data_IF_433275931632
#
_entry.id   IF_433275931632
#
_cell.length_a   1.000
_cell.length_b   1.000
_cell.length_c   1.000
_cell.angle_alpha   90.00
_cell.angle_beta   90.00
_cell.angle_gamma   90.00
#
_symmetry.space_group_name_H-M   'P 1'
#
loop_
_entity.id
_entity.type
_entity.pdbx_description
1 polymer ?
#
# COMPACT_ATOMS: atom_id res chain seq x y z
N UNK A 1 -12.97 -10.99 55.13
CA UNK A 1 -13.27 -11.21 53.82
C UNK A 1 -14.11 -10.21 52.80
N UNK A 2 -13.20 -9.52 52.22
CA UNK A 2 -13.76 -9.09 51.02
C UNK A 2 -13.71 -8.86 49.85
N UNK A 3 -14.10 -9.89 48.70
CA UNK A 3 -13.56 -9.61 47.50
C UNK A 3 -14.24 -8.62 46.84
N UNK A 4 -13.21 -7.92 46.06
CA UNK A 4 -13.43 -7.09 45.14
C UNK A 4 -13.15 -7.83 43.94
N UNK A 5 -14.77 -7.75 43.22
CA UNK A 5 -15.06 -8.09 41.48
C UNK A 5 -14.23 -7.40 40.19
N UNK A 6 -13.05 -7.91 39.85
CA UNK A 6 -12.29 -7.10 38.82
C UNK A 6 -13.11 -6.94 37.75
N UNK A 7 -14.23 -5.87 37.06
CA UNK A 7 -14.49 -5.64 36.06
C UNK A 7 -13.84 -5.63 34.74
N UNK A 8 -13.29 -6.88 34.00
CA UNK A 8 -13.10 -6.89 32.89
C UNK A 8 -13.53 -5.90 31.47
N UNK A 9 -13.10 -4.63 31.15
CA UNK A 9 -13.71 -4.11 30.01
C UNK A 9 -13.04 -4.56 29.00
N UNK A 10 -14.27 -5.18 28.33
CA UNK A 10 -13.88 -5.41 26.72
C UNK A 10 -13.74 -4.74 26.12
N UNK A 11 -11.97 -4.52 25.65
CA UNK A 11 -12.06 -3.44 24.24
C UNK A 11 -12.25 -4.13 23.16
N UNK A 12 -13.12 -3.14 22.37
CA UNK A 12 -13.64 -3.39 20.93
C UNK A 12 -12.38 -3.27 19.88
N UNK A 13 -12.49 -4.48 19.39
CA UNK A 13 -11.57 -5.15 18.49
C UNK A 13 -11.65 -4.67 17.14
N UNK A 14 -10.78 -3.80 16.56
CA UNK A 14 -11.63 -3.43 14.98
C UNK A 14 -11.28 -4.42 14.44
N UNK A 15 -12.35 -4.22 13.34
CA UNK A 15 -12.55 -5.68 12.27
C UNK A 15 -10.77 -5.50 11.91
N UNK A 16 -9.90 -6.81 11.87
CA UNK A 16 -8.91 -7.02 11.45
C UNK A 16 -9.56 -7.18 10.16
N UNK A 17 -8.48 -6.55 9.04
CA UNK A 17 -8.28 -6.90 7.27
C UNK A 17 -8.11 -8.45 7.58
N UNK A 18 -9.56 -9.32 6.45
CA UNK A 18 -9.21 -11.00 6.42
C UNK A 18 -8.24 -11.01 6.65
N UNK A 19 -7.59 -12.08 7.21
CA UNK A 19 -6.58 -12.97 6.97
C UNK A 19 -6.68 -13.78 5.93
N UNK A 20 -6.46 -13.78 5.10
CA UNK A 20 -5.93 -14.74 4.01
C UNK A 20 -6.41 -16.46 4.10
N UNK A 21 -8.08 -16.95 4.53
CA UNK A 21 -8.40 -18.19 4.57
C UNK A 21 -10.08 -17.73 3.97
N UNK A 22 -10.16 -17.09 3.02
CA UNK A 22 -11.31 -17.22 2.30
C UNK A 22 -10.55 -18.44 1.21
N UNK A 23 -11.69 -19.37 0.74
CA UNK A 23 -11.61 -19.68 -0.39
C UNK A 23 -11.02 -19.31 -1.54
N UNK A 24 -9.92 -19.03 -1.86
CA UNK A 24 -9.14 -18.64 -2.97
C UNK A 24 -10.24 -17.77 -4.47
N UNK A 25 -10.72 -16.73 -4.44
CA UNK A 25 -11.64 -16.69 -5.44
C UNK A 25 -11.19 -17.12 -6.46
N UNK A 26 -11.91 -17.64 -7.30
CA UNK A 26 -11.59 -18.23 -8.82
C UNK A 26 -12.07 -16.79 -9.74
N UNK A 27 -10.32 -17.03 -10.01
CA UNK A 27 -9.90 -15.21 -11.07
C UNK A 27 -10.05 -16.16 -12.44
N UNK A 28 -10.76 -15.50 -13.15
CA UNK A 28 -11.11 -15.75 -14.53
C UNK A 28 -10.02 -15.44 -15.70
N UNK A 29 -9.52 -14.55 -16.02
CA UNK A 29 -8.94 -13.99 -16.61
C UNK A 29 -9.51 -12.64 -16.98
N UNK A 30 -8.63 -11.68 -17.31
CA UNK A 30 -9.21 -10.12 -17.69
C UNK A 30 -9.68 -10.23 -19.46
N UNK A 31 -9.64 -11.37 -19.72
CA UNK A 31 -10.38 -11.38 -21.52
C UNK A 31 -11.89 -11.67 -20.87
N UNK A 32 -12.34 -12.56 -19.43
CA UNK A 32 -13.70 -12.01 -19.66
C UNK A 32 -14.74 -10.81 -18.97
N UNK A 33 -13.52 -9.57 -19.25
CA UNK A 33 -14.30 -8.50 -19.22
C UNK A 33 -13.86 -7.74 -20.37
N UNK A 34 -13.70 -8.28 -21.51
CA UNK A 34 -13.23 -7.48 -22.49
C UNK A 34 -14.39 -7.60 -23.78
N UNK A 35 -15.33 -7.66 -23.86
CA UNK A 35 -16.05 -7.75 -24.75
C UNK A 35 -17.09 -6.58 -24.79
N UNK A 36 -17.73 -6.08 -25.92
CA UNK A 36 -17.98 -4.91 -26.29
C UNK A 36 -19.27 -4.82 -25.57
N UNK A 37 -19.78 -5.17 -24.89
CA UNK A 37 -20.96 -5.27 -23.66
C UNK A 37 -20.81 -5.36 -22.60
N UNK A 38 -19.65 -5.57 -22.20
CA UNK A 38 -19.09 -5.50 -20.79
C UNK A 38 -18.00 -4.32 -20.41
N UNK A 39 -16.51 -4.62 -20.59
CA UNK A 39 -15.59 -3.29 -20.57
C UNK A 39 -14.63 -2.93 -21.88
N UNK A 40 -15.11 -3.62 -22.90
CA UNK A 40 -14.47 -3.90 -24.53
C UNK A 40 -14.59 -2.99 -25.40
N UNK A 41 -15.26 -1.98 -24.95
CA UNK A 41 -16.28 -1.25 -26.20
C UNK A 41 -15.15 0.04 -26.71
N UNK A 42 -14.81 -0.24 -28.38
CA UNK A 42 -13.98 0.42 -28.67
C UNK A 42 -13.67 2.19 -28.17
N UNK A 43 -14.75 2.90 -27.95
CA UNK A 43 -14.79 3.97 -27.36
C UNK A 43 -15.70 3.66 -25.61
N UNK A 44 -15.07 4.88 -24.89
CA UNK A 44 -16.29 5.13 -24.15
C UNK A 44 -17.75 5.56 -24.36
N UNK A 45 -18.80 5.33 -23.49
CA UNK A 45 -20.36 5.78 -24.04
C UNK A 45 -20.50 6.65 -22.91
N UNK A 46 -21.27 7.41 -23.49
CA UNK A 46 -21.70 8.26 -22.19
C UNK A 46 -23.65 8.05 -21.56
N UNK A 47 -23.87 8.40 -20.81
CA UNK A 47 -25.03 8.05 -20.07
C UNK A 47 -24.95 6.69 -19.21
N UNK A 48 -23.69 6.33 -19.00
CA UNK A 48 -23.81 5.16 -18.51
C UNK A 48 -22.52 4.94 -16.99
N UNK A 49 -22.88 4.29 -15.76
CA UNK A 49 -22.40 4.22 -14.74
C UNK A 49 -20.69 3.71 -14.69
N UNK A 50 -20.25 3.62 -16.06
CA UNK A 50 -18.94 2.76 -16.29
C UNK A 50 -18.59 3.14 -17.64
N UNK A 51 -17.62 3.41 -18.37
CA UNK A 51 -16.95 4.02 -19.09
C UNK A 51 -16.87 2.42 -20.59
N UNK A 52 -17.17 1.39 -20.28
CA UNK A 52 -17.54 0.19 -21.08
C UNK A 52 -16.41 -0.17 -21.59
N UNK A 53 -15.23 0.97 -21.72
CA UNK A 53 -13.70 0.24 -22.50
C UNK A 53 -12.69 0.39 -21.26
N UNK A 54 -12.48 0.31 -20.60
CA UNK A 54 -11.56 -0.12 -19.36
C UNK A 54 -10.52 -1.16 -19.66
N UNK A 55 -11.11 -2.35 -20.38
CA UNK A 55 -10.28 -3.13 -20.56
C UNK A 55 -9.25 -2.72 -21.77
N UNK A 56 -9.76 -1.56 -22.39
CA UNK A 56 -8.95 -1.00 -23.67
C UNK A 56 -7.94 0.18 -23.07
N UNK A 57 -8.24 0.58 -22.04
CA UNK A 57 -7.28 1.47 -21.11
C UNK A 57 -6.62 0.89 -20.48
N UNK A 58 -6.64 -0.32 -20.00
CA UNK A 58 -5.94 -1.32 -19.60
C UNK A 58 -4.93 -2.20 -20.36
N UNK A 59 -5.41 -2.21 -21.50
CA UNK A 59 -4.33 -2.96 -22.30
C UNK A 59 -3.34 -1.98 -23.28
N UNK A 60 -3.61 -0.75 -23.44
CA UNK A 60 -3.37 -0.11 -24.42
C UNK A 60 -2.02 1.08 -23.50
N UNK A 61 -2.47 1.43 -21.64
CA UNK A 61 -2.26 2.51 -21.68
C UNK A 61 -1.60 1.91 -20.27
N UNK A 62 -2.16 1.37 -19.74
CA UNK A 62 -1.67 0.94 -18.29
C UNK A 62 -0.52 0.01 -18.11
N UNK A 63 0.51 -0.03 -17.58
CA UNK A 63 1.69 -0.21 -17.20
C UNK A 63 1.48 -1.67 -16.67
N UNK A 64 0.52 -1.66 -16.04
CA UNK A 64 0.07 -2.95 -15.29
C UNK A 64 -0.28 -4.66 -16.08
N UNK A 65 -1.03 -3.76 -17.49
CA UNK A 65 -0.88 -4.90 -18.60
C UNK A 65 0.48 -5.43 -19.37
N UNK A 66 1.29 -4.61 -18.88
CA UNK A 66 2.89 -4.84 -19.53
C UNK A 66 3.60 -5.55 -18.51
N UNK A 67 2.98 -6.05 -17.03
CA UNK A 67 4.16 -5.78 -16.10
C UNK A 67 4.79 -7.46 -16.19
N UNK A 68 4.01 -8.56 -16.81
CA UNK A 68 4.94 -9.77 -17.02
C UNK A 68 5.61 -9.61 -18.42
N UNK A 69 5.50 -8.98 -18.93
CA UNK A 69 6.71 -8.58 -20.31
C UNK A 69 7.99 -7.94 -19.77
N UNK A 70 7.83 -7.14 -18.77
CA UNK A 70 8.91 -6.58 -17.80
C UNK A 70 9.80 -7.68 -16.98
N UNK A 71 9.28 -9.27 -17.05
CA UNK A 71 10.34 -10.45 -16.42
C UNK A 71 10.78 -10.48 -17.91
N UNK A 72 10.11 -10.88 -18.35
CA UNK A 72 11.05 -11.54 -20.31
C UNK A 72 12.02 -10.49 -20.66
N UNK A 73 12.60 -9.28 -20.55
CA UNK A 73 14.19 -8.41 -21.02
C UNK A 73 15.26 -9.00 -19.94
N UNK A 74 16.18 -8.58 -20.45
CA UNK A 74 17.52 -9.15 -20.02
C UNK A 74 18.05 -8.56 -18.44
N UNK A 75 17.30 -7.55 -18.33
CA UNK A 75 17.74 -7.26 -16.97
C UNK A 75 17.25 -8.20 -16.32
N UNK A 76 15.71 -8.35 -15.79
CA UNK A 76 15.11 -9.39 -15.27
C UNK A 76 15.78 -10.82 -15.38
N UNK A 77 16.42 -11.25 -16.67
CA UNK A 77 16.63 -12.29 -16.66
C UNK A 77 18.08 -12.37 -15.74
N UNK A 78 19.21 -11.62 -15.78
CA UNK A 78 20.34 -11.18 -15.37
C UNK A 78 19.90 -10.96 -13.85
N UNK A 79 18.77 -10.32 -13.69
CA UNK A 79 18.30 -9.97 -12.18
C UNK A 79 17.95 -11.56 -11.58
N UNK A 80 17.16 -12.36 -12.16
CA UNK A 80 17.35 -14.26 -11.81
C UNK A 80 18.14 -14.97 -11.40
N UNK A 81 19.24 -14.70 -12.81
CA UNK A 81 20.25 -15.69 -12.64
C UNK A 81 21.01 -15.30 -11.16
N UNK A 82 21.37 -13.65 -11.00
CA UNK A 82 22.30 -13.67 -9.77
C UNK A 82 21.58 -13.82 -8.22
N UNK A 83 20.12 -14.03 -8.46
CA UNK A 83 19.19 -14.85 -7.10
C UNK A 83 19.38 -16.52 -7.35
N UNK A 84 20.19 -16.90 -8.48
CA UNK A 84 19.87 -18.38 -8.72
C UNK A 84 18.60 -18.77 -9.08
N UNK A 85 17.74 -18.46 -9.67
CA UNK A 85 16.41 -18.28 -10.14
C UNK A 85 16.95 -18.92 -11.61
N UNK A 86 15.85 -20.21 -12.19
CA UNK A 86 15.86 -20.51 -13.10
C UNK A 86 15.25 -19.48 -14.43
N UNK A 87 13.86 -18.76 -13.83
CA UNK A 87 13.51 -18.00 -14.73
C UNK A 87 12.80 -16.52 -13.74
N UNK A 88 13.08 -15.25 -14.60
CA UNK A 88 12.05 -14.25 -13.76
C UNK A 88 10.77 -14.67 -14.07
N UNK A 89 10.26 -15.08 -15.12
CA UNK A 89 9.04 -14.85 -15.76
C UNK A 89 7.61 -16.64 -15.16
N UNK A 90 8.85 -17.80 -14.22
CA UNK A 90 8.20 -18.16 -13.45
C UNK A 90 8.54 -18.20 -12.32
N UNK A 91 9.31 -17.53 -11.74
CA UNK A 91 9.79 -17.48 -10.28
C UNK A 91 8.50 -16.66 -9.62
N UNK A 92 8.19 -17.46 -8.65
CA UNK A 92 6.87 -16.83 -7.37
C UNK A 92 7.55 -15.71 -6.57
N UNK A 93 8.77 -15.25 -6.83
CA UNK A 93 9.02 -13.73 -5.84
C UNK A 93 9.27 -12.73 -6.76
N UNK A 94 9.01 -13.01 -8.31
CA UNK A 94 9.05 -11.89 -9.60
C UNK A 94 7.70 -12.01 -9.61
N UNK A 95 6.61 -13.17 -10.22
CA UNK A 95 5.35 -13.63 -10.45
C UNK A 95 4.06 -12.77 -9.30
N UNK A 96 4.61 -12.69 -7.94
CA UNK A 96 3.63 -12.34 -6.96
C UNK A 96 3.52 -10.53 -7.32
N UNK A 97 4.14 -9.63 -7.92
CA UNK A 97 3.88 -8.51 -8.38
C UNK A 97 4.15 -8.13 -9.36
N UNK A 98 4.11 -9.14 -10.46
CA UNK A 98 4.42 -8.82 -11.86
C UNK A 98 2.63 -9.90 -12.78
N UNK A 99 2.29 -10.50 -11.77
CA UNK A 99 1.25 -10.81 -12.82
C UNK A 99 0.20 -10.77 -11.51
N UNK A 100 -1.26 -11.34 -11.72
CA UNK A 100 -2.19 -11.74 -11.13
C UNK A 100 -1.92 -13.38 -10.41
N UNK A 101 -0.79 -13.34 -9.73
CA UNK A 101 -0.38 -14.41 -9.17
C UNK A 101 -0.98 -15.34 -8.26
N UNK A 102 -1.94 -15.76 -8.45
CA UNK A 102 -2.96 -16.76 -7.63
C UNK A 102 -2.52 -18.49 -8.09
N UNK A 103 -2.76 -19.30 -6.75
CA UNK A 103 -2.35 -20.12 -6.77
C UNK A 103 -3.34 -21.39 -7.98
N UNK A 104 -2.88 -22.01 -8.79
CA UNK A 104 -3.55 -23.04 -10.00
C UNK A 104 -4.91 -23.42 -10.20
N UNK A 105 -4.70 -23.90 -8.35
CA UNK A 105 -6.65 -24.20 -8.40
C UNK A 105 -7.30 -23.32 -8.43
N UNK A 106 -6.95 -21.74 -8.01
CA UNK A 106 -7.62 -20.91 -8.29
C UNK A 106 -8.07 -20.42 -9.56
N UNK A 107 -7.28 -21.21 -11.01
CA UNK A 107 -7.32 -20.10 -12.27
C UNK A 107 -8.23 -20.31 -13.27
N UNK A 108 -9.29 -19.92 -13.65
CA UNK A 108 -10.15 -20.39 -14.42
C UNK A 108 -9.75 -20.42 -15.92
N UNK A 109 -10.84 -21.30 -16.82
CA UNK A 109 -9.91 -21.34 -17.97
C UNK A 109 -9.56 -20.39 -18.93
N UNK A 110 -10.10 -19.30 -18.98
CA UNK A 110 -9.43 -18.39 -19.54
C UNK A 110 -8.02 -17.42 -18.70
N UNK A 111 -7.28 -17.71 -17.80
CA UNK A 111 -7.07 -17.18 -16.87
C UNK A 111 -5.44 -17.54 -17.42
N UNK A 112 -4.50 -15.84 -17.87
CA UNK A 112 -3.14 -16.38 -18.23
C UNK A 112 -2.25 -15.57 -16.95
N UNK A 113 -1.50 -16.05 -16.82
CA UNK A 113 0.04 -15.11 -16.28
C UNK A 113 0.49 -14.36 -17.10
N UNK A 114 0.33 -14.46 -17.73
CA UNK A 114 0.93 -13.48 -19.19
C UNK A 114 0.55 -11.81 -19.61
N UNK A 115 -0.88 -12.61 -18.95
CA UNK A 115 -2.08 -11.03 -18.89
C UNK A 115 -1.56 -9.94 -18.24
N UNK A 116 -0.19 -10.14 -17.04
CA UNK A 116 0.28 -9.38 -16.29
C UNK A 116 -0.86 -9.02 -14.82
N UNK A 117 -0.75 -8.14 -14.66
CA UNK A 117 -1.76 -7.22 -13.21
C UNK A 117 -3.09 -7.09 -13.95
N UNK A 118 -3.70 -8.12 -14.08
CA UNK A 118 -5.31 -7.31 -14.78
C UNK A 118 -6.13 -7.34 -13.73
N UNK A 119 -7.26 -7.28 -14.47
CA UNK A 119 -8.39 -6.41 -13.93
C UNK A 119 -8.38 -7.10 -12.13
N UNK A 120 -8.67 -8.64 -11.82
CA UNK A 120 -9.04 -9.04 -10.97
C UNK A 120 -8.01 -9.42 -9.52
N UNK A 121 -6.81 -8.59 -10.17
CA UNK A 121 -5.61 -8.46 -8.98
C UNK A 121 -5.70 -7.32 -8.33
N UNK A 122 -6.62 -6.34 -9.00
CA UNK A 122 -7.37 -5.03 -7.95
C UNK A 122 -8.67 -4.86 -7.85
N UNK A 123 -9.91 -5.83 -8.47
CA UNK A 123 -10.84 -5.79 -7.90
C UNK A 123 -11.33 -6.97 -7.47
N UNK A 124 -10.40 -7.92 -7.58
CA UNK A 124 -10.35 -9.56 -6.40
C UNK A 124 -11.00 -10.16 -7.71
N UNK A 125 -10.92 -11.77 -7.25
CA UNK A 125 -11.26 -12.84 -8.22
C UNK A 125 -12.52 -12.87 -8.65
N UNK A 126 -13.18 -13.33 -9.69
CA UNK A 126 -14.58 -12.73 -10.70
C UNK A 126 -15.05 -13.49 -10.13
N UNK A 127 -14.77 -15.36 -9.72
CA UNK A 127 -16.08 -16.59 -10.10
C UNK A 127 -17.22 -15.94 -9.29
N UNK A 128 -17.48 -15.95 -8.30
CA UNK A 128 -18.07 -15.67 -7.26
C UNK A 128 -19.16 -13.87 -8.17
N UNK A 129 -18.83 -13.17 -8.44
CA UNK A 129 -19.56 -11.81 -8.76
C UNK A 129 -19.41 -11.53 -10.17
N UNK A 130 -18.28 -11.93 -10.89
CA UNK A 130 -18.57 -11.67 -12.66
C UNK A 130 -20.30 -12.28 -13.45
N UNK A 131 -21.12 -13.09 -12.87
CA UNK A 131 -22.71 -13.29 -12.88
C UNK A 131 -23.53 -11.79 -12.49
N UNK A 132 -23.69 -12.12 -11.15
CA UNK A 132 -24.25 -10.30 -10.54
C UNK A 132 -23.80 -9.59 -11.28
N UNK A 133 -23.04 -8.95 -11.34
CA UNK A 133 -22.20 -7.52 -11.55
C UNK A 133 -23.07 -7.32 -12.62
N UNK A 134 -23.25 -7.62 -13.43
CA UNK A 134 -24.22 -7.33 -14.94
C UNK A 134 -25.90 -7.20 -14.80
N UNK A 135 -26.55 -7.26 -13.54
CA UNK A 135 -27.46 -8.25 -13.22
C UNK A 135 -28.33 -6.62 -12.97
N UNK A 136 -29.16 -5.85 -13.27
CA UNK A 136 -29.52 -4.87 -13.29
C UNK A 136 -30.44 -4.47 -11.55
N UNK A 137 -31.01 -5.67 -10.91
CA UNK A 137 -31.36 -5.89 -9.58
C UNK A 137 -30.33 -5.87 -8.28
N UNK A 138 -28.88 -6.07 -8.92
CA UNK A 138 -28.01 -6.33 -7.79
C UNK A 138 -27.07 -5.51 -7.29
N UNK A 139 -27.30 -4.96 -5.73
CA UNK A 139 -26.42 -3.90 -5.53
C UNK A 139 -25.01 -4.02 -5.02
N UNK A 140 -24.38 -2.78 -5.40
CA UNK A 140 -23.28 -2.74 -5.22
C UNK A 140 -22.38 -4.06 -4.24
N UNK A 141 -23.34 -3.68 -3.05
CA UNK A 141 -22.64 -4.16 -1.71
C UNK A 141 -23.18 -5.83 -1.43
N UNK A 142 -23.93 -6.29 -2.73
CA UNK A 142 -24.17 -7.55 -3.17
C UNK A 142 -22.54 -8.25 -3.36
N UNK A 143 -22.16 -7.84 -4.70
CA UNK A 143 -20.89 -7.96 -5.24
C UNK A 143 -19.79 -7.72 -3.98
N UNK A 144 -20.06 -6.87 -3.50
CA UNK A 144 -18.86 -7.10 -2.39
C UNK A 144 -18.47 -7.60 -1.79
N UNK A 145 -19.83 -8.50 -0.94
CA UNK A 145 -20.03 -9.33 -0.06
C UNK A 145 -19.57 -10.85 -0.99
N UNK A 146 -19.51 -10.87 -2.44
CA UNK A 146 -19.12 -11.99 -2.82
C UNK A 146 -17.31 -11.72 -3.15
N UNK A 147 -16.86 -10.78 -2.60
CA UNK A 147 -15.45 -10.16 -3.31
C UNK A 147 -15.04 -9.68 -4.06
N UNK A 148 -16.02 -8.57 -4.59
CA UNK A 148 -15.74 -7.72 -5.17
C UNK A 148 -14.50 -6.13 -4.59
N UNK A 149 -13.90 -6.17 -4.72
CA UNK A 149 -12.41 -5.14 -3.86
C UNK A 149 -13.35 -3.49 -4.20
N UNK A 150 -13.37 -2.78 -3.14
CA UNK A 150 -13.98 -1.78 -2.51
C UNK A 150 -12.91 -0.61 -2.93
N UNK A 151 -12.79 -0.72 -4.46
CA UNK A 151 -11.31 0.44 -4.85
C UNK A 151 -11.96 1.89 -4.69
N UNK A 152 -13.20 1.50 -5.09
CA UNK A 152 -13.55 3.16 -4.84
C UNK A 152 -12.96 4.20 -3.48
N UNK A 153 -12.83 3.36 -2.13
CA UNK A 153 -12.71 3.63 -0.77
C UNK A 153 -11.20 3.58 -0.83
N UNK A 154 -10.29 4.87 -0.60
CA UNK A 154 -9.19 5.30 -0.69
C UNK A 154 -8.31 4.11 0.21
N UNK A 155 -8.84 4.20 1.28
CA UNK A 155 -8.33 3.26 2.62
C UNK A 155 -7.84 1.54 1.94
N UNK A 156 -9.22 1.53 1.09
CA UNK A 156 -8.95 -0.18 0.09
C UNK A 156 -8.01 -0.26 -0.49
N UNK A 157 -8.61 1.15 -1.49
CA UNK A 157 -7.20 1.15 -2.52
C UNK A 157 -6.06 0.94 -2.37
N UNK A 158 -5.46 2.10 -1.04
CA UNK A 158 -4.03 2.13 -0.46
C UNK A 158 -3.50 1.06 -0.20
N UNK A 159 -3.99 -0.01 0.71
CA UNK A 159 -4.12 -1.48 1.03
C UNK A 159 -3.46 -2.06 -0.38
N UNK A 160 -4.36 -2.48 -0.81
CA UNK A 160 -3.96 -3.45 -2.46
C UNK A 160 -3.27 -2.98 -2.92
N UNK A 161 -2.51 -1.31 -3.72
CA UNK A 161 -1.62 -0.44 -3.97
C UNK A 161 -0.48 -1.15 -3.50
N UNK A 162 -0.45 -1.14 -2.30
CA UNK A 162 0.56 -1.37 -1.13
C UNK A 162 1.20 -2.45 -1.04
N UNK A 163 0.63 -3.79 -0.97
CA UNK A 163 0.55 -5.01 -1.23
C UNK A 163 1.82 -5.18 -2.31
N UNK A 164 1.69 -4.86 -3.30
CA UNK A 164 2.30 -5.02 -4.51
C UNK A 164 3.57 -3.76 -3.92
N UNK A 165 3.31 -2.70 -4.19
CA UNK A 165 4.47 -1.36 -4.20
C UNK A 165 5.28 -1.11 -3.26
N UNK A 166 4.57 -1.80 -2.03
CA UNK A 166 5.78 -1.19 -1.13
C UNK A 166 5.85 -2.94 -0.23
N UNK A 167 4.87 -3.97 0.04
CA UNK A 167 5.22 -5.33 0.11
C UNK A 167 4.19 -5.58 0.67
N UNK A 168 4.01 -7.00 0.93
CA UNK A 168 3.36 -8.06 1.72
C UNK A 168 4.52 -9.25 2.68
N UNK A 169 4.08 -9.81 3.54
CA UNK A 169 4.86 -10.76 3.69
C UNK A 169 5.59 -11.83 3.23
N UNK A 170 4.44 -11.62 2.18
CA UNK A 170 5.07 -12.94 0.66
C UNK A 170 5.34 -12.50 -0.60
N UNK A 171 5.15 -11.00 -0.87
CA UNK A 171 5.31 -9.87 -1.79
C UNK A 171 6.93 -9.27 -1.37
N UNK A 172 7.66 -9.35 -0.95
CA UNK A 172 8.55 -7.76 -0.48
C UNK A 172 10.28 -7.86 -1.30
N UNK A 173 10.10 -6.80 -2.42
CA UNK A 173 11.82 -6.76 -2.61
C UNK A 173 12.32 -5.85 -1.46
N UNK A 174 12.89 -6.98 -0.79
CA UNK A 174 14.04 -6.67 0.26
C UNK A 174 15.51 -6.53 -0.58
N UNK A 175 16.83 -6.29 0.39
CA UNK A 175 17.60 -5.65 0.05
C UNK A 175 18.55 -6.21 -1.20
N UNK A 176 18.42 -8.49 -0.82
CA UNK A 176 19.04 -9.17 -1.52
C UNK A 176 18.29 -8.65 -2.77
N UNK A 177 17.05 -8.45 -2.94
CA UNK A 177 16.41 -8.16 -4.62
C UNK A 177 16.96 -7.16 -5.72
N UNK A 178 17.07 -6.06 -4.52
CA UNK A 178 17.39 -4.66 -4.40
C UNK A 178 18.95 -4.87 -5.20
N UNK A 179 19.77 -5.69 -4.26
CA UNK A 179 21.11 -6.36 -4.81
C UNK A 179 21.51 -6.88 -5.85
N UNK A 180 20.59 -7.74 -6.11
CA UNK A 180 20.65 -8.22 -7.69
C UNK A 180 19.79 -7.51 -8.72
N UNK A 181 19.37 -6.04 -8.78
CA UNK A 181 19.94 -5.49 -9.77
C UNK A 181 17.74 -4.63 -9.90
N UNK A 182 16.64 -5.21 -8.93
CA UNK A 182 15.71 -4.94 -8.83
C UNK A 182 15.38 -3.49 -7.93
N UNK A 183 14.74 -2.27 -8.94
CA UNK A 183 14.81 -1.06 -8.45
C UNK A 183 14.12 -1.35 -7.05
N UNK A 184 14.73 0.13 -6.50
CA UNK A 184 13.72 0.38 -4.88
C UNK A 184 12.39 0.54 -5.44
N UNK A 185 11.69 0.10 -4.84
CA UNK A 185 10.20 0.55 -4.88
C UNK A 185 9.94 1.87 -4.19
N UNK A 186 8.72 2.56 -5.12
CA UNK A 186 8.88 4.41 -4.56
C UNK A 186 6.83 4.09 -4.74
N UNK A 187 6.32 4.68 -3.98
CA UNK A 187 4.90 4.98 -4.40
C UNK A 187 4.52 5.93 -2.96
N UNK A 188 3.33 7.04 -3.88
CA UNK A 188 2.65 7.73 -3.25
C UNK A 188 1.05 7.45 -4.18
N UNK A 189 0.16 7.34 -3.01
CA UNK A 189 -1.19 6.73 -3.67
C UNK A 189 -1.26 7.92 -4.34
N UNK A 190 -1.64 9.45 -4.19
CA UNK A 190 -2.33 9.93 -4.63
C UNK A 190 -1.15 10.26 -6.12
N UNK A 191 -0.33 10.62 -5.84
CA UNK A 191 0.65 10.63 -7.05
C UNK A 191 0.47 9.81 -8.02
N UNK A 192 0.64 8.28 -7.93
CA UNK A 192 -0.02 7.26 -8.72
C UNK A 192 -1.47 7.09 -9.22
N UNK A 193 -2.27 7.63 -8.43
CA UNK A 193 -3.58 7.87 -8.58
C UNK A 193 -3.92 8.15 -9.83
N UNK A 194 -3.01 9.76 -10.03
CA UNK A 194 -3.55 11.04 -10.88
C UNK A 194 -2.22 10.21 -12.40
N UNK A 195 -1.06 9.60 -11.94
CA UNK A 195 -0.50 9.03 -13.50
C UNK A 195 -0.92 8.02 -13.79
N UNK A 196 -1.50 7.20 -13.64
CA UNK A 196 -2.06 5.72 -14.13
C UNK A 196 -3.28 6.25 -15.02
N UNK A 197 -3.41 5.30 -15.86
CA UNK A 197 -4.89 5.77 -16.62
C UNK A 197 -5.92 5.40 -15.70
N UNK A 198 -6.91 6.28 -15.66
CA UNK A 198 -8.14 6.16 -15.12
C UNK A 198 -8.86 4.98 -15.85
N UNK A 199 -9.61 4.16 -14.84
CA UNK A 199 -10.47 3.51 -15.49
C UNK A 199 -11.80 4.05 -14.49
N UNK A 200 -11.57 5.03 -14.70
CA UNK A 200 -13.40 5.91 -14.17
C UNK A 200 -13.42 6.84 -14.64
N UNK A 201 -14.73 7.25 -15.06
CA UNK A 201 -15.04 8.98 -14.83
C UNK A 201 -15.07 9.29 -13.40
N UNK A 202 -14.29 10.74 -13.05
CA UNK A 202 -15.64 11.36 -12.29
C UNK A 202 -16.18 12.39 -12.49
N UNK A 203 -18.03 12.01 -12.74
CA UNK A 203 -18.81 12.83 -13.28
C UNK A 203 -19.81 13.32 -12.15
N UNK A 204 -20.85 13.85 -12.98
CA UNK A 204 -22.15 14.17 -11.34
C UNK A 204 -22.66 12.32 -10.87
N UNK A 205 -22.78 11.88 -11.59
CA UNK A 205 -23.05 10.21 -11.36
C UNK A 205 -22.13 9.42 -10.53
N UNK A 206 -20.72 9.64 -10.77
CA UNK A 206 -19.75 8.94 -10.22
C UNK A 206 -20.01 9.69 -8.56
N UNK A 207 -19.99 11.49 -8.55
CA UNK A 207 -19.87 11.94 -7.15
C UNK A 207 -21.07 11.40 -6.89
N UNK A 208 -22.12 11.88 -7.17
CA UNK A 208 -23.59 11.31 -6.37
C UNK A 208 -23.26 9.71 -5.84
N UNK A 209 -23.01 8.88 -6.39
CA UNK A 209 -22.74 7.52 -5.91
C UNK A 209 -21.77 7.37 -5.17
N UNK A 210 -20.39 7.81 -5.14
CA UNK A 210 -18.82 7.34 -4.31
C UNK A 210 -19.05 8.61 -3.85
N UNK A 211 -19.40 9.72 -3.71
CA UNK A 211 -19.20 10.78 -3.01
C UNK A 211 -17.36 11.78 -3.85
N UNK A 212 -17.27 13.13 -3.33
CA UNK A 212 -16.04 13.46 -3.53
C UNK A 212 -14.91 13.13 -3.14
N UNK A 213 -13.84 12.27 -3.32
CA UNK A 213 -12.63 12.06 -2.58
C UNK A 213 -11.78 13.20 -2.66
N UNK A 214 -11.59 14.21 -2.50
CA UNK A 214 -10.33 15.19 -2.86
C UNK A 214 -8.92 14.18 -2.42
N UNK A 215 -8.31 14.94 -3.40
CA UNK A 215 -6.72 14.28 -3.59
C UNK A 215 -6.17 14.16 -2.27
N UNK A 216 -6.69 15.23 -1.45
CA UNK A 216 -5.79 15.44 0.05
C UNK A 216 -6.12 14.18 0.53
N UNK A 217 -7.19 13.88 0.89
CA UNK A 217 -8.16 12.74 1.55
C UNK A 217 -7.68 11.45 0.90
N UNK A 218 -7.01 10.75 -0.47
CA UNK A 218 -6.06 9.96 -0.64
C UNK A 218 -4.65 10.44 -0.38
N UNK A 219 -4.22 11.29 -0.64
CA UNK A 219 -2.94 11.71 -0.25
C UNK A 219 -2.87 10.88 1.37
N UNK A 220 -3.41 11.21 2.55
CA UNK A 220 -3.43 11.26 3.78
C UNK A 220 -4.07 9.71 4.20
N UNK A 221 -4.56 8.94 3.24
CA UNK A 221 -5.29 7.29 3.41
C UNK A 221 -4.09 6.88 2.69
N UNK A 222 -3.19 7.14 1.66
CA UNK A 222 -1.76 6.41 1.19
C UNK A 222 -0.98 6.73 2.37
N UNK A 223 -0.50 7.66 3.14
CA UNK A 223 0.75 8.06 3.98
C UNK A 223 0.38 7.26 5.15
N UNK A 224 -1.27 7.02 5.48
CA UNK A 224 -1.92 6.41 6.63
C UNK A 224 -1.22 4.76 6.43
N UNK A 225 -1.67 4.16 5.58
CA UNK A 225 -1.41 3.08 4.44
C UNK A 225 0.08 2.54 4.41
N UNK A 226 0.89 3.59 3.89
CA UNK A 226 2.23 2.89 3.63
C UNK A 226 3.24 2.88 4.60
N UNK A 227 2.95 3.61 6.22
CA UNK A 227 3.10 4.00 7.64
C UNK A 227 2.80 1.92 7.97
N UNK A 228 1.50 1.98 8.07
CA UNK A 228 0.95 0.81 8.46
C UNK A 228 1.50 -0.48 7.99
N UNK A 229 2.01 -0.35 6.30
CA UNK A 229 2.46 -1.90 5.90
C UNK A 229 3.93 -1.95 5.92
N UNK A 230 4.95 -1.06 6.59
CA UNK A 230 5.63 -0.72 7.14
C UNK A 230 5.99 -1.59 8.54
N UNK A 231 4.87 -1.10 9.52
CA UNK A 231 4.82 -1.33 10.62
C UNK A 231 4.38 -2.88 10.94
N UNK A 232 3.79 -3.24 9.99
CA UNK A 232 2.82 -5.05 9.78
C UNK A 232 4.52 -5.75 9.53
N UNK A 233 5.17 -5.25 8.41
CA UNK A 233 6.22 -6.33 7.87
C UNK A 233 7.23 -6.24 9.35
N UNK A 234 7.86 -5.21 9.87
CA UNK A 234 8.74 -4.54 10.70
C UNK A 234 8.12 -5.57 12.19
N UNK A 235 6.85 -6.22 12.43
CA UNK A 235 6.34 -7.01 13.88
C UNK A 235 6.23 -8.85 12.88
N UNK A 236 6.73 -8.64 11.34
CA UNK A 236 6.96 -10.17 11.01
C UNK A 236 8.49 -10.49 10.96
N UNK A 237 7.94 -11.80 10.07
CA UNK A 237 9.70 -12.53 10.34
C UNK A 237 10.83 -11.43 9.37
N UNK A 238 9.93 -11.02 8.11
CA UNK A 238 10.59 -10.11 7.25
C UNK A 238 11.69 -9.39 7.81
N UNK A 239 11.54 -8.48 9.05
CA UNK A 239 12.31 -7.42 9.75
C UNK A 239 13.46 -8.21 10.29
N UNK A 240 13.47 -9.50 11.21
CA UNK A 240 14.07 -9.80 11.41
C UNK A 240 16.31 -10.34 10.36
N UNK A 241 15.56 -10.74 9.05
CA UNK A 241 15.94 -11.08 8.15
C UNK A 241 16.25 -12.66 8.17
N UNK A 242 17.49 -13.16 7.76
CA UNK A 242 17.43 -14.63 7.47
C UNK A 242 19.05 -14.26 8.53
N UNK A 243 19.29 -13.87 9.35
CA UNK A 243 20.62 -13.85 10.23
C UNK A 243 21.05 -12.48 11.59
N UNK A 244 22.13 -12.49 11.88
CA UNK A 244 22.35 -11.40 13.14
C UNK A 244 21.77 -9.73 12.54
N UNK A 245 21.72 -9.77 11.33
CA UNK A 245 21.82 -8.44 10.67
C UNK A 245 20.14 -8.57 10.11
N UNK A 246 19.43 -7.35 10.61
CA UNK A 246 17.93 -7.12 10.50
C UNK A 246 17.58 -6.56 8.86
N UNK A 247 16.72 -7.05 7.97
CA UNK A 247 16.60 -6.72 6.85
C UNK A 247 16.58 -5.55 6.22
N UNK A 248 17.93 -4.62 5.30
CA UNK A 248 17.95 -3.67 5.39
C UNK A 248 17.23 -2.27 4.68
N UNK A 249 16.11 -3.35 3.50
CA UNK A 249 15.38 -2.70 3.19
C UNK A 249 14.24 -1.99 4.14
N UNK A 250 14.49 -1.90 5.51
CA UNK A 250 13.55 -1.41 6.79
C UNK A 250 13.92 -0.06 7.05
N UNK A 251 15.35 0.01 6.33
CA UNK A 251 16.03 1.59 6.68
C UNK A 251 16.32 2.53 5.73
N UNK A 252 16.35 3.15 6.23
CA UNK A 252 17.32 4.97 5.24
C UNK A 252 18.03 3.97 4.38
N UNK A 253 18.17 4.25 2.67
CA UNK A 253 19.13 3.89 1.93
C UNK A 253 20.34 5.10 2.17
N UNK A 254 19.78 6.46 2.39
CA UNK A 254 21.08 7.10 2.29
C UNK A 254 21.56 7.87 4.01
N UNK A 255 21.34 6.53 5.01
CA UNK A 255 21.93 6.23 6.09
C UNK A 255 22.81 5.36 5.61
N UNK A 256 23.46 4.80 4.91
CA UNK A 256 24.31 3.65 4.37
C UNK A 256 25.07 4.44 2.71
N UNK A 257 24.35 5.16 2.29
CA UNK A 257 24.71 5.29 0.67
C UNK A 257 24.66 6.64 0.27
N UNK A 258 25.42 7.15 1.17
CA UNK A 258 26.06 8.19 0.78
C UNK A 258 27.58 8.92 0.81
N UNK A 259 28.26 9.86 0.23
CA UNK A 259 29.31 10.22 0.25
C UNK A 259 30.15 10.24 1.50
N UNK A 260 31.15 9.42 1.77
CA UNK A 260 31.77 9.57 3.21
C UNK A 260 32.15 10.58 3.55
N UNK A 261 33.04 11.41 2.46
CA UNK A 261 33.12 12.74 3.00
C UNK A 261 32.39 14.13 3.32
N UNK A 262 31.04 13.30 3.73
CA UNK A 262 30.19 14.67 3.50
C UNK A 262 29.81 14.57 4.88
N UNK A 263 30.12 15.03 6.18
CA UNK A 263 29.69 15.54 7.69
C UNK A 263 28.55 15.45 8.04
N UNK A 264 27.73 14.96 8.04
CA UNK A 264 26.35 14.34 8.83
C UNK A 264 26.38 14.29 10.40
N UNK A 265 26.73 15.52 11.17
CA UNK A 265 27.02 15.20 12.61
C UNK A 265 25.43 16.54 13.32
N UNK A 266 24.64 15.69 12.68
CA UNK A 266 23.12 16.40 13.23
C UNK A 266 22.13 16.05 13.97
N UNK A 267 21.09 15.98 14.93
CA UNK A 267 20.01 15.39 15.38
C UNK A 267 19.33 15.73 14.75
N UNK A 268 18.77 14.41 14.35
CA UNK A 268 17.14 14.94 13.46
C UNK A 268 15.82 15.04 13.93
N UNK A 269 14.54 15.66 13.88
CA UNK A 269 13.34 15.92 14.81
C UNK A 269 12.76 14.43 15.20
N UNK A 270 12.52 13.72 14.16
CA UNK A 270 12.49 11.80 14.34
C UNK A 270 13.15 11.06 14.87
N UNK A 271 14.42 11.56 15.33
CA UNK A 271 15.78 10.49 15.67
C UNK A 271 15.97 11.15 17.12
N UNK A 272 14.91 11.82 17.52
CA UNK A 272 15.38 12.24 19.33
C UNK A 272 15.79 10.40 20.28
N UNK A 273 17.07 11.05 20.53
CA UNK A 273 17.55 10.01 21.46
C UNK A 273 17.85 9.35 20.90
N UNK A 274 18.18 9.19 19.24
CA UNK A 274 19.38 8.48 18.61
C UNK A 274 20.85 9.35 18.61
N UNK A 275 21.64 8.54 18.38
CA UNK A 275 23.24 9.21 18.21
C UNK A 275 23.18 9.48 16.92
N UNK A 276 24.15 10.64 16.84
CA UNK A 276 24.64 10.94 15.39
C UNK A 276 25.09 9.60 14.48
N UNK A 277 25.02 9.51 13.51
CA UNK A 277 25.55 8.53 12.86
C UNK A 277 24.94 6.82 12.76
N UNK A 278 23.85 7.02 14.04
CA UNK A 278 23.11 5.78 14.50
C UNK A 278 22.09 5.25 13.04
N UNK A 279 22.21 3.81 12.69
CA UNK A 279 21.33 3.30 11.53
C UNK A 279 19.86 3.91 11.44
N UNK A 280 18.74 4.24 10.66
CA UNK A 280 18.02 4.72 11.10
C UNK A 280 16.38 4.06 10.20
N UNK A 281 15.62 3.59 10.44
CA UNK A 281 14.56 2.97 9.80
C UNK A 281 14.20 3.99 8.98
N UNK A 282 13.99 3.61 7.63
CA UNK A 282 13.28 4.66 6.87
C UNK A 282 11.87 5.40 7.39
N UNK A 283 11.48 6.36 7.72
CA UNK A 283 10.69 7.26 8.37
C UNK A 283 10.17 8.29 7.00
N UNK A 284 10.17 8.48 6.19
CA UNK A 284 10.01 9.12 5.52
C UNK A 284 8.50 9.53 5.60
N UNK A 285 7.61 8.58 5.19
CA UNK A 285 6.02 8.27 5.08
C UNK A 285 5.68 8.76 6.57
N UNK A 286 6.68 8.34 7.88
CA UNK A 286 6.18 8.93 8.95
C UNK A 286 6.25 10.23 9.43
N UNK A 287 6.98 10.84 8.63
CA UNK A 287 7.70 11.97 8.42
C UNK A 287 6.15 13.15 8.24
N UNK A 288 5.98 12.98 6.84
CA UNK A 288 4.52 13.68 6.48
C UNK A 288 3.43 12.86 7.71
N UNK A 289 3.07 11.69 7.93
CA UNK A 289 1.96 11.53 8.69
C UNK A 289 2.13 12.41 9.78
N UNK A 290 3.03 12.82 10.47
CA UNK A 290 3.10 13.46 11.84
C UNK A 290 3.18 14.81 11.15
N UNK A 291 3.68 15.56 10.63
CA UNK A 291 2.66 17.13 10.49
C UNK A 291 1.15 17.25 9.97
N UNK A 292 1.11 15.75 9.02
CA UNK A 292 -0.75 15.87 9.05
C UNK A 292 -1.49 15.33 10.27
N UNK A 293 -0.69 14.76 11.12
CA UNK A 293 -1.64 14.58 12.42
C UNK A 293 -1.31 15.79 13.43
N UNK A 294 -0.63 16.40 12.80
CA UNK A 294 -0.48 18.07 14.00
C UNK A 294 -1.18 18.46 13.62
N UNK A 295 -1.37 18.70 12.20
CA UNK A 295 -2.30 19.75 11.57
C UNK A 295 -3.94 19.68 11.99
N UNK A 296 -3.85 18.00 11.81
CA UNK A 296 -5.40 17.79 12.20
C UNK A 296 -5.60 17.70 14.00
N UNK A 297 -5.02 17.89 14.94
CA UNK A 297 -4.74 17.81 15.85
C UNK A 297 -3.32 17.30 16.83
N UNK A 298 -3.12 18.57 17.47
CA UNK A 298 -1.52 19.12 17.72
C UNK A 298 -1.15 17.84 18.87
N UNK A 299 -2.42 17.47 19.64
CA UNK A 299 -2.32 16.40 20.56
C UNK A 299 -1.62 15.01 20.20
N UNK A 300 -2.40 14.89 19.07
CA UNK A 300 -2.15 13.51 18.16
C UNK A 300 -0.92 13.44 17.08
N UNK A 301 -0.51 14.81 16.63
CA UNK A 301 0.82 14.86 15.90
C UNK A 301 2.34 14.61 16.99
N UNK A 302 1.62 15.10 18.49
CA UNK A 302 3.04 14.96 19.03
C UNK A 302 2.57 13.10 19.56
N UNK A 303 2.02 12.51 19.88
CA UNK A 303 1.79 11.27 20.49
C UNK A 303 1.98 10.19 19.02
N UNK A 304 2.45 10.45 17.72
CA UNK A 304 2.29 10.05 16.53
C UNK A 304 3.79 10.05 16.35
N UNK A 305 4.64 11.26 16.90
CA UNK A 305 6.27 11.80 16.77
C UNK A 305 6.90 11.11 17.98
N UNK A 306 6.28 11.17 18.90
CA UNK A 306 7.07 10.58 20.52
C UNK A 306 7.16 8.68 19.79
N UNK A 307 5.92 8.15 19.00
CA UNK A 307 5.93 6.98 19.34
C UNK A 307 7.03 6.48 17.94
N UNK A 308 7.21 7.29 17.09
CA UNK A 308 7.81 7.33 15.83
C UNK A 308 9.36 7.16 16.39
N UNK A 309 9.53 8.36 17.62
CA UNK A 309 10.81 8.18 18.32
C UNK A 309 11.26 6.70 19.25
N UNK A 310 10.18 6.31 20.06
CA UNK A 310 10.47 5.38 20.40
C UNK A 310 10.87 3.96 19.72
N UNK A 311 10.19 3.94 18.41
CA UNK A 311 10.22 2.94 17.53
C UNK A 311 11.59 2.88 17.04
N UNK A 312 12.28 3.99 16.63
CA UNK A 312 13.59 4.54 16.28
C UNK A 312 14.57 4.04 17.63
N UNK A 313 14.52 3.93 18.57
CA UNK A 313 15.22 4.23 19.39
C UNK A 313 15.33 2.38 19.89
N UNK A 314 14.00 1.87 20.10
CA UNK A 314 13.74 0.19 19.80
C UNK A 314 14.45 -0.33 18.88
N UNK A 315 14.76 0.01 17.67
CA UNK A 315 15.47 -0.47 16.51
C UNK A 315 17.06 -0.34 16.79
N UNK A 316 17.86 0.02 17.58
CA UNK A 316 18.73 0.09 17.95
C UNK A 316 19.30 -0.98 19.44
N UNK A 317 18.11 -1.93 19.78
CA UNK A 317 18.02 -2.64 21.13
C UNK A 317 18.18 -4.01 20.20
N UNK A 318 16.74 -4.56 20.12
CA UNK A 318 16.34 -5.98 19.96
C UNK A 318 15.38 -6.25 18.93
N UNK A 319 14.91 -7.40 18.44
CA UNK A 319 13.74 -7.42 17.86
C UNK A 319 12.09 -7.55 18.74
N UNK A 320 12.43 -7.76 19.91
CA UNK A 320 11.56 -7.98 20.48
C UNK A 320 10.84 -6.44 21.30
N UNK A 321 12.15 -5.66 21.60
CA UNK A 321 11.97 -4.01 21.68
C UNK A 321 11.25 -3.27 20.24
N UNK A 322 11.79 -3.35 19.36
CA UNK A 322 11.24 -3.17 18.17
C UNK A 322 9.95 -3.15 17.35
N UNK A 323 9.42 -4.57 17.87
CA UNK A 323 8.06 -4.71 17.47
C UNK A 323 6.90 -4.87 18.56
N UNK A 324 6.94 -4.27 19.65
CA UNK A 324 6.13 -3.72 20.64
C UNK A 324 6.14 -2.54 20.53
N UNK A 325 7.26 -1.66 19.66
CA UNK A 325 6.99 -0.48 19.46
C UNK A 325 6.30 0.16 18.14
N UNK A 326 6.06 -1.12 17.44
CA UNK A 326 5.68 -1.07 16.01
C UNK A 326 4.78 -1.13 16.48
N UNK A 327 3.95 -1.99 17.28
CA UNK A 327 2.93 -2.36 17.25
C UNK A 327 2.21 -1.01 18.26
N UNK A 328 2.61 -0.36 19.56
CA UNK A 328 1.95 0.84 19.54
C UNK A 328 2.05 2.08 18.52
N UNK A 329 2.72 2.02 17.81
CA UNK A 329 2.48 2.79 16.84
C UNK A 329 1.32 2.73 15.75
N UNK A 330 1.33 1.65 15.58
CA UNK A 330 0.49 0.74 14.63
C UNK A 330 -1.43 1.11 15.46
N UNK A 331 -0.94 1.38 16.45
CA UNK A 331 -2.59 1.60 17.22
C UNK A 331 -2.58 3.07 17.23
N UNK A 332 -2.03 4.16 17.10
CA UNK A 332 -2.07 5.34 16.89
C UNK A 332 -2.36 5.78 15.59
N UNK A 333 -2.35 5.09 14.69
CA UNK A 333 -2.33 5.12 13.19
C UNK A 333 -3.46 4.83 13.15
N UNK A 334 -4.42 3.41 13.44
CA UNK A 334 -5.70 3.36 13.68
C UNK A 334 -6.78 4.47 14.21
N UNK A 335 -6.29 4.74 15.52
CA UNK A 335 -7.04 6.12 15.60
C UNK A 335 -6.90 6.98 14.73
N UNK A 336 -5.73 7.77 13.88
CA UNK A 336 -5.57 8.86 12.97
C UNK A 336 -6.49 8.34 11.91
N UNK A 337 -7.06 7.05 11.33
CA UNK A 337 -6.97 6.38 9.97
C UNK A 337 -8.57 6.85 10.36
N UNK A 338 -9.42 6.38 11.30
CA UNK A 338 -10.87 6.99 11.69
C UNK A 338 -11.13 8.22 11.21
N UNK A 339 -10.60 9.03 11.94
CA UNK A 339 -10.69 10.74 11.87
C UNK A 339 -10.33 10.70 10.11
N UNK A 340 -9.17 10.67 9.67
CA UNK A 340 -8.86 10.91 8.33
C UNK A 340 -9.94 10.40 7.56
N UNK A 341 -10.45 9.15 7.65
CA UNK A 341 -11.15 8.38 6.80
C UNK A 341 -12.77 9.36 6.51
N UNK A 342 -13.25 10.07 7.93
CA UNK A 342 -14.26 11.08 8.39
C UNK A 342 -14.57 12.39 7.72
N UNK A 343 -13.09 12.94 7.39
CA UNK A 343 -12.72 13.86 7.51
C UNK A 343 -12.73 14.83 5.60
N UNK A 344 -13.89 15.69 5.66
CA UNK A 344 -13.48 16.21 4.27
C UNK A 344 -12.54 17.47 4.40
N UNK A 345 -11.69 17.41 3.75
CA UNK A 345 -10.11 18.44 3.59
C UNK A 345 -10.82 19.52 2.59
N UNK A 346 -10.77 20.45 3.74
CA UNK A 346 -11.19 21.85 3.11
C UNK A 346 -9.64 22.80 3.32
N UNK A 347 -10.41 24.37 2.38
CA UNK A 347 -8.98 24.94 2.50
C UNK A 347 -8.11 25.60 3.76
N UNK A 348 -9.45 25.43 4.84
CA UNK A 348 -8.82 25.44 6.21
C UNK A 348 -7.70 24.81 6.96
N UNK A 349 -8.08 23.15 6.37
CA UNK A 349 -7.12 22.35 6.84
C UNK A 349 -5.42 22.03 6.14
N UNK A 350 -6.01 22.56 4.75
CA UNK A 350 -4.95 22.57 3.59
C UNK A 350 -3.78 23.82 3.85
N UNK A 351 -4.34 24.92 3.82
CA UNK A 351 -3.17 25.92 4.20
C UNK A 351 -2.65 25.73 5.44
N UNK A 352 -2.55 25.67 6.75
CA UNK A 352 -1.63 25.48 7.48
C UNK A 352 -0.81 24.13 7.43
N UNK A 353 -1.30 23.15 6.75
CA UNK A 353 -0.68 21.45 6.02
C UNK A 353 0.62 21.90 5.70
N UNK A 354 0.01 22.83 4.39
CA UNK A 354 1.21 23.22 3.47
C UNK A 354 2.12 23.82 4.18
N UNK A 355 1.68 25.03 4.57
CA UNK A 355 2.63 26.01 5.58
C UNK A 355 3.66 25.08 6.26
N UNK A 356 3.29 24.42 7.46
CA UNK A 356 4.05 23.38 8.10
C UNK A 356 4.86 22.69 7.12
N UNK A 357 4.54 22.10 6.26
CA UNK A 357 5.50 21.21 5.26
C UNK A 357 6.52 21.99 4.72
N UNK A 358 6.12 23.69 4.53
CA UNK A 358 7.04 23.88 4.02
C UNK A 358 8.42 24.64 5.21
N UNK A 359 7.55 24.68 6.21
CA UNK A 359 8.55 25.22 7.28
C UNK A 359 9.67 23.82 7.88
N UNK A 360 8.79 22.84 7.61
CA UNK A 360 9.68 21.78 8.54
C UNK A 360 10.54 20.89 7.25
N UNK A 361 10.53 21.44 5.62
CA UNK A 361 11.48 20.95 4.91
C UNK A 361 12.28 22.37 4.81
N UNK A 362 12.16 23.89 4.96
CA UNK A 362 13.33 24.62 5.39
C UNK A 362 14.31 24.13 6.77
N UNK A 363 13.60 24.01 7.45
CA UNK A 363 14.20 23.17 8.90
C UNK A 363 15.14 21.73 8.39
N UNK A 364 14.96 21.25 7.73
CA UNK A 364 15.87 19.79 6.82
C UNK A 364 15.25 18.83 7.40
N UNK A 365 13.82 18.90 8.21
CA UNK A 365 12.83 17.63 8.92
C UNK A 365 13.10 16.70 7.84
N UNK A 366 12.65 16.43 6.64
CA UNK A 366 12.90 15.21 5.37
C UNK A 366 13.82 15.53 4.68
N UNK A 367 15.19 15.16 4.86
CA UNK A 367 16.45 15.88 4.23
C UNK A 367 17.37 14.19 4.77
#
# INVERSE_FOLDING_TARGET
>A
MGCVAAVQAQVPTAPSAPSATAPTALHLGPATCASSVCHGRANQIEGTQVMQNEYRVWTREDAHSRAYNTLLNERSKAIAQRLGLSDAASAKVCLDCHADHVPEAARGEQFQLSDGVGCEACHGGAGEWIKSHAERDVAHADNIAKGLARTEDPAVRAQLCLSCHYGAAEKFAGHELMAAGHPRLSFELATYTANQPAHYQVDADYLQRKGNRANASIWAQGLIASVRAQLTLIQSARFGGNGVFPELAFFDCHACHHPMNELRWSPLPLHQGLAPGAIRLNDGNLALLVALAETLSPVRGAAIERAGNALHRASQQDLAAVRGKAAALQSELDTLQTHVAARTFAEADLRPLRSLLLRRATEGRFA
#
